data_IF_392871472233
#
_entry.id   IF_392871472233
#
_cell.length_a   1.000
_cell.length_b   1.000
_cell.length_c   1.000
_cell.angle_alpha   90.00
_cell.angle_beta   90.00
_cell.angle_gamma   90.00
#
_symmetry.space_group_name_H-M   'P 1'
#
loop_
_entity.id
_entity.type
_entity.pdbx_description
1 polymer ?
#
# COMPACT_ATOMS: atom_id res chain seq x y z
N UNK A 1 -29.90 -26.56 3.65
CA UNK A 1 -28.98 -25.95 2.22
C UNK A 1 -28.03 -24.91 2.57
N UNK A 2 -27.99 -24.01 3.89
CA UNK A 2 -26.59 -23.21 4.35
C UNK A 2 -25.74 -24.29 4.66
N UNK A 3 -25.72 -25.83 4.65
CA UNK A 3 -24.83 -26.61 5.49
C UNK A 3 -24.25 -27.18 4.17
N UNK A 4 -24.80 -26.99 3.00
CA UNK A 4 -23.86 -27.52 1.78
C UNK A 4 -22.65 -26.06 1.26
N UNK A 5 -22.85 -25.17 1.20
CA UNK A 5 -22.42 -24.07 0.49
C UNK A 5 -21.34 -23.75 2.05
N UNK A 6 -21.61 -24.01 3.27
CA UNK A 6 -20.16 -23.57 4.37
C UNK A 6 -19.36 -24.97 4.03
N UNK A 7 -19.90 -25.73 3.30
CA UNK A 7 -19.08 -27.39 3.21
C UNK A 7 -18.63 -26.61 1.59
N UNK A 8 -19.37 -26.47 0.76
CA UNK A 8 -18.47 -25.46 -0.35
C UNK A 8 -17.37 -24.58 -0.14
N UNK A 9 -17.68 -23.19 0.59
CA UNK A 9 -16.51 -22.65 0.67
C UNK A 9 -15.73 -23.07 1.72
N UNK A 10 -15.81 -24.04 2.47
CA UNK A 10 -14.90 -24.92 3.27
C UNK A 10 -14.04 -25.41 2.47
N UNK A 11 -14.51 -26.17 1.56
CA UNK A 11 -13.43 -27.15 0.44
C UNK A 11 -13.12 -26.02 -0.13
N UNK A 12 -13.11 -25.11 -0.41
CA UNK A 12 -13.13 -24.06 -1.33
C UNK A 12 -11.53 -23.27 -0.57
N UNK A 13 -11.75 -22.78 0.50
CA UNK A 13 -10.84 -22.73 1.28
C UNK A 13 -9.56 -23.34 1.72
N UNK A 14 -10.25 -24.92 1.72
CA UNK A 14 -9.08 -25.93 1.80
C UNK A 14 -8.27 -26.19 0.24
N UNK A 15 -9.08 -25.96 -1.08
CA UNK A 15 -8.72 -25.85 -2.16
C UNK A 15 -7.75 -24.48 -2.23
N UNK A 16 -7.63 -23.48 -1.98
CA UNK A 16 -6.87 -22.33 -1.76
C UNK A 16 -5.55 -22.06 -0.66
N UNK A 17 -5.99 -22.92 0.46
CA UNK A 17 -4.86 -23.26 1.12
C UNK A 17 -4.37 -24.41 0.86
N UNK A 18 -4.47 -25.13 0.14
CA UNK A 18 -4.13 -26.58 -0.57
C UNK A 18 -2.97 -25.85 -1.94
N UNK A 19 -3.36 -25.18 -2.60
CA UNK A 19 -2.76 -24.16 -3.68
C UNK A 19 -1.79 -23.71 -3.12
N UNK A 20 -1.97 -22.86 -2.12
CA UNK A 20 -0.79 -21.89 -1.55
C UNK A 20 0.07 -23.37 -0.72
N UNK A 21 -0.33 -24.14 -0.33
CA UNK A 21 0.87 -25.60 0.27
C UNK A 21 1.31 -26.19 -0.77
N UNK A 22 1.11 -26.15 -1.89
CA UNK A 22 1.07 -26.90 -3.25
C UNK A 22 2.45 -25.41 -3.86
N UNK A 23 2.07 -24.59 -3.89
CA UNK A 23 3.13 -23.33 -4.10
C UNK A 23 4.44 -23.93 -3.38
N UNK A 24 4.53 -23.53 -1.67
CA UNK A 24 5.28 -24.61 -1.36
C UNK A 24 6.20 -25.20 -1.15
N UNK A 25 5.59 -26.29 -1.94
CA UNK A 25 5.90 -27.49 -2.23
C UNK A 25 6.86 -27.37 -3.41
N UNK A 26 5.73 -26.84 -4.55
CA UNK A 26 6.37 -26.79 -6.38
C UNK A 26 7.67 -25.60 -6.72
N UNK A 27 7.55 -24.69 -5.35
CA UNK A 27 8.46 -23.58 -5.59
C UNK A 27 9.25 -22.62 -4.46
N UNK A 28 9.45 -23.83 -3.64
CA UNK A 28 9.99 -23.29 -2.32
C UNK A 28 11.07 -21.98 -2.17
N UNK A 29 11.17 -20.83 -1.10
CA UNK A 29 11.99 -20.01 -1.38
C UNK A 29 12.73 -20.43 0.25
N UNK A 30 12.43 -21.57 0.56
CA UNK A 30 13.15 -22.61 1.28
C UNK A 30 13.10 -23.99 1.83
N UNK A 31 14.24 -24.54 0.91
CA UNK A 31 13.94 -25.84 0.84
C UNK A 31 15.15 -26.99 1.91
N UNK A 32 14.40 -27.83 2.15
CA UNK A 32 15.32 -28.98 2.58
C UNK A 32 16.44 -29.34 2.23
N UNK A 33 17.76 -29.50 2.93
CA UNK A 33 18.86 -30.22 2.58
C UNK A 33 18.44 -32.02 2.12
N UNK A 34 17.60 -32.40 2.45
CA UNK A 34 17.53 -33.36 2.06
C UNK A 34 17.16 -34.13 0.66
N UNK A 35 17.91 -34.82 -0.24
CA UNK A 35 18.08 -35.28 -1.53
C UNK A 35 16.30 -35.80 -2.23
N UNK A 36 15.77 -36.55 -1.24
CA UNK A 36 14.08 -36.82 -1.23
C UNK A 36 13.21 -35.86 -0.04
N UNK A 37 12.74 -34.64 -0.06
CA UNK A 37 12.09 -34.10 1.07
C UNK A 37 10.47 -34.86 1.20
N UNK A 38 10.10 -35.39 2.19
CA UNK A 38 8.77 -35.75 2.82
C UNK A 38 8.33 -34.39 3.23
N UNK A 39 6.96 -34.44 3.32
CA UNK A 39 6.28 -33.60 3.49
C UNK A 39 6.61 -32.54 4.80
N UNK A 40 6.50 -33.57 5.69
CA UNK A 40 6.91 -33.29 6.92
C UNK A 40 8.26 -32.43 7.26
N UNK A 41 9.15 -32.89 6.32
CA UNK A 41 10.49 -31.72 6.42
C UNK A 41 10.17 -30.36 5.61
N UNK A 42 9.31 -30.42 4.71
CA UNK A 42 8.64 -28.51 4.55
C UNK A 42 8.23 -28.65 5.51
N UNK A 43 7.05 -28.81 5.95
CA UNK A 43 6.68 -28.28 7.71
C UNK A 43 7.72 -28.09 8.40
N UNK A 44 8.32 -29.01 8.70
CA UNK A 44 9.20 -28.19 9.81
C UNK A 44 10.45 -27.22 9.58
N UNK A 45 10.88 -27.54 8.41
CA UNK A 45 11.96 -26.42 7.95
C UNK A 45 10.84 -25.06 7.95
N UNK A 46 9.90 -25.07 7.46
CA UNK A 46 9.05 -23.54 7.32
C UNK A 46 8.93 -23.39 8.86
N UNK A 47 8.41 -24.34 9.94
CA UNK A 47 8.07 -24.15 11.05
C UNK A 47 9.57 -23.50 11.73
N UNK A 48 10.76 -24.34 11.93
CA UNK A 48 12.13 -24.04 12.51
C UNK A 48 12.48 -23.14 11.78
N UNK A 49 12.57 -22.55 11.12
CA UNK A 49 13.07 -21.08 9.93
C UNK A 49 12.11 -20.18 10.84
N UNK A 50 11.05 -20.16 10.70
CA UNK A 50 9.80 -19.32 11.26
C UNK A 50 10.69 -18.94 12.80
N UNK A 51 10.65 -19.82 13.66
CA UNK A 51 10.62 -20.12 14.66
C UNK A 51 12.36 -19.40 15.18
N UNK A 52 12.90 -19.70 14.61
CA UNK A 52 14.32 -18.47 14.84
C UNK A 52 14.55 -17.37 14.59
N UNK A 53 13.71 -17.28 13.47
CA UNK A 53 13.38 -15.64 13.05
C UNK A 53 12.96 -14.62 13.96
N UNK A 54 11.71 -15.60 14.87
CA UNK A 54 10.80 -14.96 15.48
C UNK A 54 11.06 -14.85 17.14
N UNK A 55 12.33 -15.59 17.21
CA UNK A 55 13.09 -15.87 18.89
C UNK A 55 13.99 -14.96 18.38
N UNK A 56 14.75 -14.54 17.67
CA UNK A 56 16.01 -13.99 17.83
C UNK A 56 15.64 -12.10 18.23
N UNK A 57 17.21 -12.01 18.95
CA UNK A 57 16.46 -10.68 19.67
C UNK A 57 17.15 -9.69 18.75
N UNK A 58 17.97 -9.91 17.92
CA UNK A 58 18.35 -9.32 17.02
C UNK A 58 17.13 -9.00 15.27
N UNK A 59 16.46 -9.60 15.64
CA UNK A 59 15.33 -10.01 14.35
C UNK A 59 13.62 -9.84 15.20
N UNK A 60 14.25 -8.99 16.22
CA UNK A 60 12.71 -9.22 17.29
C UNK A 60 11.38 -7.70 16.57
N UNK A 61 12.10 -7.01 15.27
CA UNK A 61 11.39 -6.39 14.46
C UNK A 61 10.07 -7.32 13.69
N UNK A 62 11.05 -8.30 12.83
CA UNK A 62 10.11 -9.63 12.22
C UNK A 62 9.53 -10.40 13.00
N UNK A 63 9.22 -10.59 14.14
CA UNK A 63 8.50 -11.10 14.89
C UNK A 63 6.86 -10.39 15.18
N UNK A 64 7.38 -9.00 15.56
CA UNK A 64 6.20 -7.92 15.36
C UNK A 64 5.52 -8.00 13.60
N UNK A 65 6.37 -7.74 12.63
CA UNK A 65 5.43 -7.82 11.45
C UNK A 65 4.93 -9.45 11.14
N UNK A 66 5.59 -10.54 11.61
CA UNK A 66 5.07 -11.99 11.15
C UNK A 66 3.69 -12.10 12.27
N UNK A 67 3.55 -11.28 13.29
CA UNK A 67 2.26 -11.31 13.67
C UNK A 67 1.39 -10.56 13.17
N UNK A 68 1.61 -9.61 12.95
CA UNK A 68 0.51 -8.68 12.29
C UNK A 68 -0.02 -8.84 10.59
N UNK A 69 1.24 -9.74 10.22
CA UNK A 69 0.67 -10.54 8.88
C UNK A 69 -0.51 -11.26 9.35
N UNK A 70 -0.32 -12.40 9.80
CA UNK A 70 -1.37 -13.42 10.78
C UNK A 70 -2.32 -13.03 11.51
N UNK A 71 -2.40 -12.25 12.54
CA UNK A 71 -3.78 -10.99 12.59
C UNK A 71 -4.24 -10.81 11.81
N UNK A 72 -3.77 -10.18 10.44
CA UNK A 72 -4.47 -9.76 8.97
C UNK A 72 -5.02 -10.70 8.42
N UNK A 73 -4.28 -11.96 8.21
CA UNK A 73 -5.02 -13.13 7.51
C UNK A 73 -5.80 -13.56 8.64
N UNK A 74 -5.90 -14.09 9.71
CA UNK A 74 -7.01 -14.36 10.72
C UNK A 74 -8.60 -13.34 10.69
N UNK A 75 -8.23 -11.88 10.83
CA UNK A 75 -9.02 -10.94 10.64
C UNK A 75 -10.15 -11.05 9.20
N UNK A 76 -8.82 -11.10 7.87
CA UNK A 76 -9.41 -11.72 6.72
C UNK A 76 -10.72 -12.87 6.31
N UNK A 77 -10.25 -13.83 6.95
CA UNK A 77 -11.09 -14.99 6.81
C UNK A 77 -12.49 -14.76 7.80
N UNK A 78 -12.13 -14.40 8.93
CA UNK A 78 -13.50 -14.11 9.72
C UNK A 78 -14.30 -12.86 9.23
N UNK A 79 -13.80 -11.63 8.55
CA UNK A 79 -14.59 -11.29 7.98
C UNK A 79 -15.42 -11.41 6.54
N UNK A 80 -14.70 -12.34 5.55
CA UNK A 80 -15.43 -13.41 4.63
C UNK A 80 -16.20 -14.23 5.10
N UNK A 81 -16.30 -15.08 6.26
CA UNK A 81 -17.20 -16.04 6.43
C UNK A 81 -18.20 -14.86 7.55
N UNK A 82 -18.35 -14.15 8.09
CA UNK A 82 -18.98 -12.94 8.33
C UNK A 82 -19.89 -12.40 7.16
N UNK A 83 -18.97 -11.90 6.36
CA UNK A 83 -19.80 -11.47 4.69
C UNK A 83 -20.84 -12.57 4.16
N UNK A 84 -20.06 -13.92 3.94
CA UNK A 84 -21.36 -15.05 3.44
C UNK A 84 -21.88 -15.18 3.89
N UNK A 85 -22.06 -15.63 5.77
CA UNK A 85 -23.49 -15.60 6.33
C UNK A 85 -24.41 -14.57 6.38
N UNK A 86 -23.90 -13.36 6.45
CA UNK A 86 -24.95 -12.10 6.41
C UNK A 86 -25.81 -12.16 4.51
N UNK A 87 -24.85 -13.10 3.37
CA UNK A 87 -25.17 -12.67 2.59
C UNK A 87 -26.73 -14.20 2.58
N UNK A 88 -26.71 -15.03 3.08
CA UNK A 88 -27.25 -16.59 3.48
C UNK A 88 -28.35 -15.81 4.07
N UNK A 89 -28.20 -15.63 5.87
CA UNK A 89 -29.27 -15.43 6.74
C UNK A 89 -30.10 -13.83 6.89
N UNK A 90 -29.60 -12.98 5.92
CA UNK A 90 -30.00 -11.79 5.88
C UNK A 90 -30.43 -11.05 4.71
N UNK A 91 -30.04 -11.83 3.34
CA UNK A 91 -30.67 -11.39 1.92
C UNK A 91 -31.58 -12.22 1.70
N UNK A 92 -31.88 -13.12 2.23
CA UNK A 92 -33.63 -14.11 1.82
C UNK A 92 -34.31 -13.22 2.72
N UNK A 93 -34.45 -12.50 3.84
CA UNK A 93 -35.75 -11.87 4.34
C UNK A 93 -35.58 -10.39 4.13
N UNK A 94 -36.39 -10.23 2.97
CA UNK A 94 -37.54 -9.59 2.74
C UNK A 94 -36.37 -7.86 2.00
N UNK A 95 -37.53 -7.33 1.06
CA UNK A 95 -37.54 -5.96 0.83
C UNK A 95 -36.30 -5.04 1.86
N UNK A 96 -35.29 -4.73 1.60
CA UNK A 96 -34.18 -3.33 2.05
C UNK A 96 -33.82 -3.74 3.29
N UNK A 97 -33.00 -4.79 4.12
CA UNK A 97 -32.20 -4.30 4.94
C UNK A 97 -30.98 -3.83 4.31
N UNK A 98 -30.93 -2.66 4.11
CA UNK A 98 -29.46 -2.24 3.51
C UNK A 98 -28.26 -1.96 4.15
N UNK A 99 -28.43 -2.20 5.28
CA UNK A 99 -27.29 -2.08 6.51
C UNK A 99 -26.35 -3.36 6.36
N UNK A 100 -27.31 -4.64 5.99
CA UNK A 100 -27.23 -6.00 5.98
C UNK A 100 -26.07 -6.09 4.87
N UNK A 101 -26.94 -5.92 3.66
CA UNK A 101 -26.12 -5.48 2.56
C UNK A 101 -24.97 -5.08 2.48
N UNK A 102 -24.72 -3.42 2.79
CA UNK A 102 -23.57 -2.72 3.10
C UNK A 102 -22.77 -3.80 3.96
N UNK A 103 -22.81 -4.73 5.00
CA UNK A 103 -21.99 -4.86 6.28
C UNK A 103 -21.10 -6.19 5.38
N UNK A 104 -21.71 -7.17 4.45
CA UNK A 104 -21.59 -7.97 4.46
C UNK A 104 -21.14 -7.53 2.64
N UNK A 105 -20.60 -6.21 2.02
CA UNK A 105 -19.92 -6.06 1.15
C UNK A 105 -18.92 -5.57 1.86
N UNK A 106 -19.01 -4.61 2.89
CA UNK A 106 -17.61 -4.12 3.26
C UNK A 106 -16.58 -5.45 3.91
N UNK A 107 -17.41 -6.52 4.54
CA UNK A 107 -16.59 -7.38 4.86
C UNK A 107 -16.15 -8.33 3.82
N UNK A 108 -16.57 -8.37 2.97
CA UNK A 108 -16.11 -9.00 1.32
C UNK A 108 -14.90 -8.14 1.37
N UNK A 109 -14.77 -7.01 0.93
CA UNK A 109 -14.00 -6.30 0.46
C UNK A 109 -12.72 -6.15 1.72
N UNK A 110 -13.25 -5.75 2.82
CA UNK A 110 -12.04 -6.00 3.96
C UNK A 110 -11.44 -7.37 4.11
N UNK A 111 -12.10 -8.48 3.98
CA UNK A 111 -11.68 -9.59 3.93
C UNK A 111 -10.31 -9.93 2.74
N UNK A 112 -11.05 -9.80 1.82
CA UNK A 112 -10.17 -10.01 0.74
C UNK A 112 -8.75 -9.16 0.51
N UNK A 113 -9.06 -7.82 1.24
CA UNK A 113 -8.33 -6.60 0.94
C UNK A 113 -7.03 -7.35 2.25
N UNK A 114 -7.63 -7.95 3.43
CA UNK A 114 -6.79 -8.71 4.62
C UNK A 114 -5.81 -10.01 4.12
N UNK A 115 -6.51 -10.72 3.36
CA UNK A 115 -6.23 -11.84 2.97
C UNK A 115 -4.76 -11.27 2.17
N UNK A 116 -4.25 -10.30 1.31
CA UNK A 116 -3.45 -10.18 0.77
C UNK A 116 -1.77 -9.33 1.91
N UNK A 117 -2.70 -9.48 3.29
CA UNK A 117 -1.58 -9.08 3.98
C UNK A 117 -0.10 -9.98 4.27
N UNK A 118 -0.53 -10.93 4.64
CA UNK A 118 0.33 -12.21 5.07
C UNK A 118 1.76 -12.03 3.76
N UNK A 119 0.69 -12.74 2.17
CA UNK A 119 1.82 -12.66 1.14
C UNK A 119 1.96 -11.57 0.70
N UNK A 120 1.97 -10.41 0.79
CA UNK A 120 2.75 -9.56 0.85
C UNK A 120 3.74 -9.12 1.77
N UNK A 121 3.73 -9.00 3.11
CA UNK A 121 4.80 -8.53 4.28
C UNK A 121 5.38 -9.67 4.56
N UNK A 122 4.99 -11.04 4.81
CA UNK A 122 5.87 -11.93 5.64
C UNK A 122 7.14 -13.09 4.55
N UNK A 123 6.66 -13.23 3.65
CA UNK A 123 7.38 -14.02 2.55
C UNK A 123 9.24 -13.22 2.44
N UNK A 124 8.60 -11.69 2.13
CA UNK A 124 9.99 -11.19 1.59
C UNK A 124 10.94 -10.96 2.97
N UNK A 125 10.04 -10.85 3.70
CA UNK A 125 11.03 -10.55 5.29
C UNK A 125 12.01 -11.50 5.21
N UNK A 126 11.08 -12.78 5.52
CA UNK A 126 11.65 -14.03 6.10
C UNK A 126 13.15 -14.21 4.92
N UNK A 127 12.38 -14.08 3.42
CA UNK A 127 13.39 -14.13 2.58
C UNK A 127 14.84 -13.53 2.65
N UNK A 128 14.54 -12.29 2.68
CA UNK A 128 15.53 -10.82 3.02
C UNK A 128 16.65 -11.57 4.35
N UNK A 129 15.86 -12.19 5.15
CA UNK A 129 16.90 -12.05 6.54
C UNK A 129 17.40 -13.62 6.08
N UNK A 130 17.14 -14.39 5.96
CA UNK A 130 17.67 -16.04 5.18
C UNK A 130 18.92 -15.51 4.32
N UNK A 131 18.60 -14.77 3.17
CA UNK A 131 19.70 -14.44 2.20
C UNK A 131 20.86 -14.15 3.01
N UNK A 132 20.63 -12.64 3.73
CA UNK A 132 21.12 -12.27 4.76
C UNK A 132 22.49 -12.83 5.44
N UNK A 133 21.81 -13.93 6.18
CA UNK A 133 21.95 -15.12 7.03
C UNK A 133 22.49 -16.40 6.52
N UNK A 134 22.71 -16.75 5.81
CA UNK A 134 22.56 -17.87 5.09
C UNK A 134 23.69 -18.75 5.63
N UNK A 135 25.06 -18.49 6.32
CA UNK A 135 25.83 -18.89 7.42
C UNK A 135 24.97 -19.59 8.25
N UNK A 136 23.97 -19.29 8.74
CA UNK A 136 23.77 -19.40 10.16
C UNK A 136 22.40 -20.84 9.70
N UNK A 137 21.62 -21.02 8.45
CA UNK A 137 20.92 -21.81 8.12
C UNK A 137 21.81 -22.94 7.79
N UNK A 138 22.01 -24.26 8.78
CA UNK A 138 21.89 -25.54 8.41
C UNK A 138 21.38 -26.15 8.00
N UNK A 139 20.56 -26.05 8.48
CA UNK A 139 18.96 -27.17 8.14
C UNK A 139 18.19 -26.95 6.81
N UNK A 140 18.52 -26.26 6.06
CA UNK A 140 17.68 -25.71 5.10
C UNK A 140 18.87 -24.66 3.84
N UNK A 141 18.56 -24.83 2.89
CA UNK A 141 19.04 -23.84 1.79
C UNK A 141 17.87 -22.64 1.02
N UNK A 142 17.99 -21.36 0.85
CA UNK A 142 17.42 -20.47 0.46
C UNK A 142 17.57 -19.98 -0.93
N UNK A 143 16.68 -19.97 -1.72
CA UNK A 143 16.39 -19.84 -2.94
C UNK A 143 17.47 -18.62 -3.07
N UNK A 144 17.81 -18.91 -4.67
CA UNK A 144 18.17 -17.35 -5.65
C UNK A 144 17.05 -16.46 -5.35
N UNK A 145 17.94 -15.14 -6.00
CA UNK A 145 16.77 -14.15 -5.94
C UNK A 145 15.87 -14.04 -7.69
N UNK A 146 16.28 -15.00 -8.40
CA UNK A 146 15.00 -15.60 -9.48
C UNK A 146 14.41 -16.49 -9.10
N UNK A 147 14.61 -17.22 -7.93
CA UNK A 147 13.79 -18.81 -7.03
C UNK A 147 12.44 -17.67 -7.02
N UNK A 148 13.74 -16.97 -5.63
CA UNK A 148 12.37 -16.33 -4.94
C UNK A 148 11.41 -15.44 -5.71
N UNK A 149 11.79 -14.68 -6.61
CA UNK A 149 11.03 -13.38 -7.79
C UNK A 149 9.90 -14.15 -8.59
N UNK A 150 10.08 -15.88 -8.92
CA UNK A 150 9.16 -16.53 -9.29
C UNK A 150 7.95 -17.07 -8.33
N UNK A 151 8.40 -17.36 -6.87
CA UNK A 151 8.03 -17.91 -5.57
C UNK A 151 6.87 -16.87 -5.59
N UNK A 152 7.36 -15.39 -5.24
CA UNK A 152 6.37 -14.42 -5.06
C UNK A 152 5.80 -14.02 -6.01
N UNK A 153 5.69 -13.85 -7.64
CA UNK A 153 5.07 -14.28 -8.15
C UNK A 153 3.81 -14.99 -8.63
N UNK A 154 4.26 -15.75 -8.47
CA UNK A 154 3.17 -17.31 -8.07
C UNK A 154 2.22 -17.33 -7.24
N UNK A 155 2.84 -16.63 -6.01
CA UNK A 155 1.88 -16.50 -4.51
C UNK A 155 1.41 -15.45 -4.50
N UNK A 156 1.42 -14.56 -5.07
CA UNK A 156 0.52 -13.19 -5.16
C UNK A 156 -0.70 -13.32 -6.76
N UNK A 157 -0.30 -13.95 -7.30
CA UNK A 157 -1.40 -14.69 -8.72
C UNK A 157 -2.50 -15.88 -7.93
N UNK A 158 -1.72 -16.88 -7.28
CA UNK A 158 -2.74 -17.74 -6.62
C UNK A 158 -3.82 -17.08 -5.73
N UNK A 159 -3.25 -16.03 -5.12
CA UNK A 159 -3.82 -14.98 -4.02
C UNK A 159 -4.84 -14.51 -4.74
N UNK A 160 -4.71 -13.45 -5.80
CA UNK A 160 -5.74 -12.73 -6.60
C UNK A 160 -6.82 -13.73 -7.27
N UNK A 161 -6.30 -15.07 -8.27
CA UNK A 161 -6.89 -15.98 -8.22
C UNK A 161 -8.07 -16.41 -7.21
N UNK A 162 -7.69 -16.52 -6.09
CA UNK A 162 -8.32 -17.28 -5.24
C UNK A 162 -9.23 -16.19 -4.42
N UNK A 163 -8.71 -14.97 -4.23
CA UNK A 163 -9.99 -13.74 -4.07
C UNK A 163 -10.66 -13.63 -4.93
N UNK A 164 -10.65 -13.69 -6.45
CA UNK A 164 -11.64 -13.25 -7.59
C UNK A 164 -12.06 -14.38 -7.56
N UNK A 165 -11.92 -15.82 -7.55
CA UNK A 165 -13.29 -17.06 -7.60
C UNK A 165 -14.14 -16.94 -5.77
N UNK A 166 -13.96 -16.33 -4.73
CA UNK A 166 -14.32 -15.90 -3.45
C UNK A 166 -15.52 -14.98 -3.81
N UNK A 167 -15.17 -13.71 -4.27
CA UNK A 167 -16.07 -12.93 -5.17
C UNK A 167 -16.78 -13.21 -6.03
N UNK A 168 -16.59 -14.15 -7.21
CA UNK A 168 -17.29 -14.56 -8.18
C UNK A 168 -18.60 -15.48 -7.50
N UNK A 169 -18.16 -16.21 -6.47
CA UNK A 169 -19.28 -17.16 -5.60
C UNK A 169 -20.01 -15.87 -4.87
N UNK A 170 -19.30 -14.97 -4.24
CA UNK A 170 -20.33 -14.44 -3.58
C UNK A 170 -21.31 -13.83 -4.12
N UNK A 171 -20.74 -13.12 -5.54
CA UNK A 171 -21.51 -12.31 -6.24
C UNK A 171 -22.42 -13.57 -7.27
N UNK A 172 -22.40 -14.87 -7.35
CA UNK A 172 -23.45 -15.61 -7.92
C UNK A 172 -24.40 -16.13 -6.86
N UNK A 173 -23.89 -15.80 -5.41
CA UNK A 173 -24.91 -16.02 -4.51
C UNK A 173 -25.74 -14.93 -4.87
N UNK A 174 -24.88 -13.73 -4.60
CA UNK A 174 -26.17 -12.60 -4.76
C UNK A 174 -27.29 -12.52 -5.48
N UNK A 175 -26.86 -13.28 -6.91
CA UNK A 175 -27.60 -13.31 -7.88
C UNK A 175 -28.68 -14.17 -7.96
N UNK A 176 -28.31 -15.06 -6.71
CA UNK A 176 -29.22 -16.56 -6.88
C UNK A 176 -30.32 -16.21 -6.15
N UNK A 177 -29.51 -15.62 -5.04
CA UNK A 177 -30.79 -15.17 -3.38
C UNK A 177 -31.93 -13.95 -3.65
N UNK A 178 -31.29 -12.67 -3.50
CA UNK A 178 -30.89 -11.28 -3.66
C UNK A 178 -32.74 -11.18 -4.61
N UNK A 179 -33.57 -10.29 -4.14
CA UNK A 179 -34.91 -9.86 -4.37
C UNK A 179 -34.47 -9.43 -5.53
N UNK A 180 -33.42 -8.28 -4.95
CA UNK A 180 -32.63 -7.14 -6.14
C UNK A 180 -31.15 -6.98 -6.31
N UNK A 181 -30.59 -7.76 -7.15
CA UNK A 181 -29.24 -8.51 -6.97
C UNK A 181 -28.58 -6.87 -7.93
N UNK A 182 -28.88 -6.10 -8.12
CA UNK A 182 -28.20 -4.98 -8.97
C UNK A 182 -28.26 -3.80 -7.69
N UNK A 183 -28.86 -3.42 -6.69
CA UNK A 183 -28.79 -2.75 -5.55
C UNK A 183 -27.54 -3.34 -4.57
N UNK A 184 -26.94 -4.37 -4.66
CA UNK A 184 -26.00 -5.16 -3.84
C UNK A 184 -24.56 -5.03 -4.84
N UNK A 185 -24.95 -4.78 -6.55
CA UNK A 185 -23.85 -4.87 -7.41
C UNK A 185 -23.35 -3.59 -7.11
N UNK A 186 -24.27 -2.84 -7.25
CA UNK A 186 -23.93 -1.07 -6.82
C UNK A 186 -23.34 -0.46 -5.59
N UNK A 187 -23.92 -1.41 -4.67
CA UNK A 187 -23.43 -1.30 -3.30
C UNK A 187 -21.47 -1.88 -3.37
N UNK A 188 -21.46 -2.89 -4.05
CA UNK A 188 -20.31 -3.14 -3.96
C UNK A 188 -19.09 -2.40 -4.77
N UNK A 189 -19.49 -1.79 -5.91
CA UNK A 189 -19.09 -0.57 -6.65
C UNK A 189 -18.78 0.48 -5.93
N UNK A 190 -19.69 0.81 -4.66
CA UNK A 190 -19.62 2.06 -3.94
C UNK A 190 -18.68 1.64 -2.85
N UNK A 191 -18.48 0.34 -1.88
CA UNK A 191 -17.73 0.13 -1.21
C UNK A 191 -16.42 0.36 -1.84
N UNK A 192 -16.12 -0.36 -3.05
CA UNK A 192 -14.75 -0.71 -3.81
C UNK A 192 -14.12 0.93 -4.02
N UNK A 193 -14.95 1.43 -4.07
CA UNK A 193 -14.98 3.06 -4.85
C UNK A 193 -14.51 3.93 -3.72
N UNK A 194 -15.17 4.08 -2.22
CA UNK A 194 -14.64 4.37 -1.29
C UNK A 194 -13.69 3.88 -0.02
N UNK A 195 -13.66 2.38 -0.36
CA UNK A 195 -11.96 1.76 0.02
C UNK A 195 -10.98 2.36 -1.10
N UNK A 196 -10.75 3.09 -1.70
CA UNK A 196 -9.98 3.28 -2.57
C UNK A 196 -8.94 4.33 -1.87
N UNK A 197 -9.39 5.41 -1.78
CA UNK A 197 -8.78 7.11 -0.76
C UNK A 197 -8.38 6.33 0.66
N UNK A 198 -8.50 5.42 1.06
CA UNK A 198 -8.39 4.85 2.56
C UNK A 198 -7.38 3.82 2.52
N UNK A 199 -6.93 2.97 1.59
CA UNK A 199 -5.89 2.49 1.25
C UNK A 199 -5.00 2.98 0.36
N UNK A 200 -5.13 3.83 -0.31
CA UNK A 200 -4.02 5.05 -0.81
C UNK A 200 -3.41 5.73 0.74
N UNK A 201 -4.34 6.24 1.19
CA UNK A 201 -4.24 6.80 2.31
C UNK A 201 -3.15 6.30 3.26
N UNK A 202 -3.86 4.84 3.63
CA UNK A 202 -2.98 4.02 4.43
C UNK A 202 -1.57 4.01 3.52
N UNK A 203 -1.63 3.88 2.23
CA UNK A 203 -0.14 3.36 1.57
C UNK A 203 0.77 4.51 1.83
N UNK A 204 0.05 5.56 1.37
CA UNK A 204 1.10 7.18 1.43
C UNK A 204 1.70 7.64 2.74
N UNK A 205 0.99 7.30 3.87
CA UNK A 205 1.50 6.64 5.29
C UNK A 205 2.66 5.85 5.36
N UNK A 206 2.90 4.71 4.86
CA UNK A 206 3.46 3.77 5.81
C UNK A 206 4.73 3.76 4.48
N UNK A 207 5.05 4.84 3.57
CA UNK A 207 6.27 5.20 2.92
C UNK A 207 6.93 6.15 3.24
N UNK A 208 5.80 6.81 4.37
CA UNK A 208 7.04 7.89 4.81
C UNK A 208 8.05 7.83 5.54
N UNK A 209 7.89 6.46 6.51
CA UNK A 209 9.14 6.19 7.03
C UNK A 209 10.22 5.07 6.65
N UNK A 210 10.16 5.00 4.81
CA UNK A 210 11.11 4.51 4.33
C UNK A 210 11.61 5.28 3.56
N UNK A 211 11.04 6.57 3.24
CA UNK A 211 11.63 8.12 2.65
C UNK A 211 12.24 8.00 3.62
N UNK A 212 12.28 8.52 4.98
CA UNK A 212 13.13 8.36 5.54
C UNK A 212 14.43 7.82 5.95
N UNK A 213 14.29 6.59 5.98
CA UNK A 213 15.24 5.03 6.17
C UNK A 213 16.05 5.21 4.99
N UNK A 214 15.94 5.44 3.61
CA UNK A 214 16.68 5.12 2.53
C UNK A 214 16.72 6.77 1.90
N UNK A 215 16.51 7.85 2.59
CA UNK A 215 17.04 9.00 2.16
C UNK A 215 18.31 9.27 1.44
N UNK A 216 18.65 9.67 0.57
CA UNK A 216 19.51 9.63 -0.16
C UNK A 216 20.77 11.09 0.18
N UNK A 217 20.13 11.74 1.62
CA UNK A 217 21.48 12.48 2.23
C UNK A 217 21.23 12.28 3.79
N UNK A 218 22.23 11.78 4.17
CA UNK A 218 22.75 11.61 5.54
C UNK A 218 23.35 12.79 6.17
N UNK A 219 22.82 12.57 7.84
CA UNK A 219 23.66 14.19 8.36
C UNK A 219 24.67 13.54 9.18
N UNK A 220 26.14 13.98 8.91
CA UNK A 220 27.20 13.49 10.22
C UNK A 220 26.80 13.40 11.03
N UNK A 221 26.98 12.42 12.43
CA UNK A 221 26.38 12.95 13.58
C UNK A 221 26.59 14.04 14.50
N UNK A 222 26.11 14.57 14.78
CA UNK A 222 26.19 15.93 15.91
C UNK A 222 26.00 17.21 15.39
N UNK A 223 26.17 17.40 13.36
CA UNK A 223 26.29 18.32 12.79
C UNK A 223 25.05 19.05 12.16
N UNK A 224 24.12 18.16 12.16
CA UNK A 224 23.24 19.26 11.49
C UNK A 224 21.45 18.33 12.15
N UNK A 225 20.81 19.27 12.53
CA UNK A 225 19.47 18.89 13.23
C UNK A 225 18.05 18.49 12.08
N UNK A 226 17.62 17.27 12.49
CA UNK A 226 16.52 16.81 11.34
C UNK A 226 15.65 18.27 10.93
N UNK A 227 15.78 18.34 9.59
CA UNK A 227 14.67 19.34 8.76
C UNK A 227 15.90 20.27 8.44
N UNK A 228 17.11 20.46 8.49
CA UNK A 228 17.83 21.52 8.16
C UNK A 228 18.73 20.79 6.93
N UNK A 229 18.73 19.71 6.80
CA UNK A 229 19.73 18.68 6.04
C UNK A 229 19.54 19.14 4.85
N UNK A 230 18.38 19.18 3.82
CA UNK A 230 17.72 19.78 2.52
C UNK A 230 18.50 21.09 2.35
N UNK A 231 17.90 22.26 3.29
CA UNK A 231 18.40 23.15 3.43
C UNK A 231 19.67 23.50 3.10
N UNK A 232 20.60 22.35 3.77
CA UNK A 232 22.11 23.08 3.76
C UNK A 232 23.19 22.39 2.64
N UNK A 233 22.47 21.59 2.14
CA UNK A 233 22.39 20.79 1.68
C UNK A 233 22.56 21.47 -0.01
N UNK A 234 21.28 22.14 -0.16
CA UNK A 234 20.95 23.29 -1.49
C UNK A 234 21.76 24.37 -1.18
N UNK A 235 21.95 24.96 -0.37
CA UNK A 235 22.53 26.41 0.08
C UNK A 235 24.11 25.56 -0.46
N UNK A 236 24.77 24.58 -0.01
CA UNK A 236 26.19 24.00 -0.73
C UNK A 236 26.38 24.02 -1.89
N UNK A 237 24.98 23.14 -2.46
CA UNK A 237 24.83 23.00 -4.17
C UNK A 237 25.25 24.45 -4.62
N UNK A 238 24.07 25.32 -4.16
CA UNK A 238 24.29 26.87 -4.62
C UNK A 238 25.82 27.81 -4.61
N UNK A 239 26.06 27.09 -3.80
CA UNK A 239 27.79 27.95 -3.46
C UNK A 239 28.66 27.42 -4.12
N UNK A 240 29.04 25.83 -4.36
CA UNK A 240 29.80 25.18 -4.98
C UNK A 240 29.72 25.34 -6.47
N UNK A 241 28.40 25.33 -7.28
CA UNK A 241 27.92 25.17 -8.44
C UNK A 241 26.60 26.43 -8.73
N UNK A 242 27.70 27.41 -8.92
CA UNK A 242 26.60 28.74 -8.80
C UNK A 242 25.57 28.73 -10.36
N UNK A 243 25.96 27.95 -11.37
CA UNK A 243 25.33 27.75 -12.39
C UNK A 243 23.89 26.76 -12.65
N UNK A 244 23.98 26.29 -11.53
CA UNK A 244 22.56 25.49 -11.08
C UNK A 244 21.55 26.39 -10.33
N UNK A 245 22.03 27.52 -9.52
CA UNK A 245 20.79 28.01 -8.88
C UNK A 245 19.52 28.47 -9.44
N UNK A 246 19.60 28.93 -10.95
CA UNK A 246 18.75 29.04 -11.55
C UNK A 246 17.66 27.46 -11.36
N UNK A 247 18.15 26.74 -11.86
CA UNK A 247 17.21 25.01 -11.81
C UNK A 247 16.73 24.63 -10.61
N UNK A 248 17.95 25.11 -9.71
CA UNK A 248 17.15 24.58 -7.85
C UNK A 248 16.25 25.59 -7.56
N UNK A 249 16.27 26.74 -7.91
CA UNK A 249 14.82 27.74 -7.73
C UNK A 249 13.86 28.03 -8.31
N UNK A 250 13.77 27.67 -10.00
CA UNK A 250 12.91 26.94 -10.45
C UNK A 250 11.84 25.83 -10.03
N UNK A 251 12.60 24.99 -9.40
CA UNK A 251 12.07 23.79 -8.95
C UNK A 251 11.19 24.06 -7.10
N UNK A 252 11.71 24.65 -6.39
CA UNK A 252 11.58 25.03 -5.30
C UNK A 252 10.04 26.62 -5.34
N UNK A 253 10.48 27.13 -6.67
CA UNK A 253 9.09 28.37 -6.23
C UNK A 253 7.68 27.87 -7.30
N UNK A 254 8.13 26.35 -8.30
CA UNK A 254 7.12 25.92 -8.67
C UNK A 254 6.47 25.03 -7.54
N UNK A 255 6.68 24.20 -6.81
CA UNK A 255 6.34 23.44 -6.07
C UNK A 255 5.74 24.64 -4.80
N UNK A 256 6.33 25.83 -4.26
CA UNK A 256 5.58 26.79 -3.88
C UNK A 256 3.94 27.22 -4.29
N UNK A 257 3.85 27.69 -5.81
CA UNK A 257 3.16 28.21 -6.36
C UNK A 257 2.23 26.85 -6.36
N UNK A 258 2.68 25.78 -6.19
CA UNK A 258 1.29 25.05 -6.53
C UNK A 258 0.55 24.37 -4.81
N UNK A 259 1.70 24.92 -4.12
CA UNK A 259 1.06 24.39 -2.74
C UNK A 259 0.15 26.23 -2.21
N UNK A 260 0.68 27.03 -2.76
CA UNK A 260 -0.51 28.24 -2.68
C UNK A 260 -1.64 28.15 -3.64
N UNK A 261 -1.75 27.20 -4.46
CA UNK A 261 -3.06 27.11 -5.61
C UNK A 261 -3.89 25.75 -4.37
N UNK A 262 -3.44 25.21 -4.17
CA UNK A 262 -3.64 23.91 -3.44
C UNK A 262 -4.18 24.91 -1.91
N UNK A 263 -4.18 25.69 -1.27
CA UNK A 263 -4.91 25.76 -0.07
C UNK A 263 -5.74 27.42 -0.71
N UNK A 264 -5.26 28.35 -1.70
CA UNK A 264 -6.37 28.83 -2.34
C UNK A 264 -7.16 28.11 -2.64
N UNK A 265 -7.30 26.79 -3.18
CA UNK A 265 -8.56 26.39 -4.02
C UNK A 265 -9.76 25.81 -2.58
N UNK A 266 -8.73 25.11 -1.85
CA UNK A 266 -9.49 25.00 0.04
C UNK A 266 -10.29 26.08 0.12
N UNK A 267 -9.59 27.32 0.22
CA UNK A 267 -9.68 28.55 0.61
C UNK A 267 -10.97 28.99 -0.13
N UNK A 268 -11.04 28.93 -1.21
CA UNK A 268 -12.32 29.20 -1.95
C UNK A 268 -13.47 28.51 -1.46
N UNK A 269 -13.55 27.45 -1.16
CA UNK A 269 -14.28 26.58 -0.43
C UNK A 269 -15.00 27.63 0.89
N UNK A 270 -13.74 27.22 1.38
CA UNK A 270 -14.62 27.86 2.82
C UNK A 270 -14.65 29.33 2.75
N UNK A 271 -14.43 30.18 1.79
CA UNK A 271 -15.01 31.53 1.91
C UNK A 271 -16.44 31.66 1.26
N UNK A 272 -16.34 30.51 0.22
CA UNK A 272 -17.47 30.64 -0.47
C UNK A 272 -19.06 30.22 0.16
N UNK A 273 -18.45 28.68 0.95
CA UNK A 273 -19.87 27.88 1.39
C UNK A 273 -19.62 27.47 2.70
N UNK A 274 -18.40 27.18 3.26
CA UNK A 274 -18.59 27.27 4.73
C UNK A 274 -18.79 28.41 6.07
N UNK A 275 -18.24 29.55 5.37
CA UNK A 275 -18.05 30.87 6.00
C UNK A 275 -18.10 31.76 5.02
N UNK A 276 -19.50 32.12 4.17
CA UNK A 276 -20.12 32.77 3.56
C UNK A 276 -20.13 34.31 4.01
N UNK A 277 -19.36 35.31 3.11
CA UNK A 277 -19.47 37.09 4.10
C UNK A 277 -20.65 37.36 3.22
N UNK A 278 -21.98 36.69 2.41
CA UNK A 278 -23.12 37.25 2.06
C UNK A 278 -23.95 36.07 2.32
N UNK A 279 -24.09 35.21 0.97
CA UNK A 279 -24.94 33.74 0.97
C UNK A 279 -23.86 33.23 0.14
N UNK A 280 -23.90 31.75 0.61
CA UNK A 280 -23.05 30.74 -0.10
C UNK A 280 -22.99 31.22 -1.42
N UNK A 281 -21.81 30.83 -2.05
CA UNK A 281 -22.10 30.58 -4.01
C UNK A 281 -21.73 29.28 -4.19
N UNK A 282 -22.25 28.21 -4.01
CA UNK A 282 -21.52 26.38 -4.65
C UNK A 282 -21.53 26.53 -5.76
N UNK A 283 -21.58 27.55 -6.65
CA UNK A 283 -21.10 27.92 -7.95
C UNK A 283 -19.05 27.36 -8.39
N UNK A 284 -18.44 28.17 -6.89
CA UNK A 284 -17.02 28.35 -6.61
C UNK A 284 -16.28 26.62 -6.68
N UNK A 285 -17.37 25.82 -6.07
CA UNK A 285 -16.84 24.36 -6.27
C UNK A 285 -15.79 24.36 -7.69
N UNK A 286 -16.49 24.31 -8.95
CA UNK A 286 -15.52 24.07 -10.23
C UNK A 286 -14.51 24.86 -10.19
N UNK A 287 -14.11 26.19 -9.99
CA UNK A 287 -12.72 26.76 -10.08
C UNK A 287 -12.22 26.58 -9.34
N UNK A 288 -12.50 26.19 -7.83
CA UNK A 288 -11.27 25.49 -6.50
C UNK A 288 -11.03 24.26 -7.34
N UNK A 289 -12.10 23.17 -7.86
CA UNK A 289 -11.27 21.64 -8.37
C UNK A 289 -10.61 21.83 -9.53
N UNK A 290 -10.78 22.71 -10.43
CA UNK A 290 -9.96 23.10 -11.64
C UNK A 290 -8.33 23.44 -10.81
N UNK A 291 -8.77 24.49 -9.88
CA UNK A 291 -7.10 24.98 -9.26
C UNK A 291 -6.29 23.80 -8.71
N UNK A 292 -7.12 23.11 -7.68
CA UNK A 292 -6.61 21.85 -7.21
C UNK A 292 -5.63 20.75 -7.96
N UNK A 293 -6.68 20.73 -9.18
CA UNK A 293 -6.02 19.42 -10.33
C UNK A 293 -4.61 19.97 -11.07
N UNK A 294 -4.70 21.66 -11.04
CA UNK A 294 -3.84 22.20 -11.78
C UNK A 294 -2.43 22.26 -10.43
N UNK A 295 -2.22 22.50 -9.48
CA UNK A 295 -1.88 22.52 -7.98
C UNK A 295 -1.58 20.66 -8.25
N UNK A 296 -2.08 19.63 -8.13
CA UNK A 296 -1.42 18.53 -8.19
C UNK A 296 -0.57 18.28 -9.24
N UNK A 297 -1.19 18.90 -10.97
CA UNK A 297 -0.37 18.49 -12.21
C UNK A 297 0.97 19.03 -12.10
N UNK A 298 1.22 20.13 -11.12
CA UNK A 298 2.54 20.82 -10.68
C UNK A 298 3.51 19.96 -9.81
N UNK A 299 2.66 19.81 -8.62
CA UNK A 299 3.32 19.50 -7.39
C UNK A 299 4.08 17.88 -8.18
N UNK A 300 3.20 16.75 -8.55
CA UNK A 300 3.51 15.56 -9.49
C UNK A 300 4.50 15.84 -10.22
N UNK A 301 4.51 16.51 -11.26
CA UNK A 301 5.34 16.80 -12.34
C UNK A 301 6.68 17.09 -11.68
N UNK A 302 6.85 18.22 -10.49
CA UNK A 302 8.33 18.22 -9.76
C UNK A 302 8.60 17.50 -9.01
N UNK A 303 7.75 16.85 -8.73
CA UNK A 303 8.19 15.46 -7.52
C UNK A 303 8.35 14.16 -8.49
N UNK A 304 8.32 14.15 -9.51
CA UNK A 304 8.70 12.79 -10.65
C UNK A 304 9.96 13.35 -10.95
N UNK A 305 10.47 14.83 -11.67
CA UNK A 305 11.09 15.27 -12.32
C UNK A 305 12.43 15.52 -12.08
N UNK A 306 12.28 15.73 -10.82
CA UNK A 306 13.61 16.95 -9.51
C UNK A 306 14.17 16.14 -8.84
N UNK A 307 13.85 15.32 -7.92
CA UNK A 307 14.69 14.01 -7.28
C UNK A 307 15.70 13.49 -8.22
N UNK A 308 16.02 13.23 -9.00
CA UNK A 308 16.78 12.19 -10.19
C UNK A 308 17.56 13.25 -10.53
N UNK A 309 17.23 14.32 -10.94
CA UNK A 309 17.95 15.75 -11.45
C UNK A 309 19.15 16.50 -9.78
N UNK A 310 18.55 16.45 -9.07
CA UNK A 310 19.09 17.14 -7.42
C UNK A 310 20.05 16.08 -7.22
N UNK A 311 19.74 14.73 -7.07
CA UNK A 311 20.96 13.59 -6.59
C UNK A 311 22.05 13.66 -7.33
N UNK A 312 21.83 13.72 -9.22
CA UNK A 312 23.43 13.96 -9.99
C UNK A 312 23.77 14.99 -9.65
N UNK A 313 23.00 16.12 -9.52
CA UNK A 313 23.55 17.43 -8.75
C UNK A 313 24.53 17.56 -7.76
N UNK A 314 23.91 16.69 -6.62
CA UNK A 314 24.43 16.41 -5.34
C UNK A 314 25.64 15.75 -5.29
N UNK A 315 26.19 14.80 -6.44
CA UNK A 315 27.50 13.89 -6.34
C UNK A 315 28.47 14.85 -7.40
N UNK A 316 27.83 16.21 -7.95
CA UNK A 316 29.45 16.86 -8.43
C UNK A 316 29.86 17.91 -6.94
N UNK A 317 29.39 17.43 -5.67
CA UNK A 317 29.55 18.73 -4.72
C UNK A 317 30.88 17.72 -4.17
N UNK A 318 32.10 18.97 -3.27
CA UNK A 318 32.68 18.15 -2.50
C UNK A 318 32.19 18.18 -1.29
N UNK A 319 31.64 16.46 -1.04
CA UNK A 319 31.07 16.32 0.49
C UNK A 319 31.93 16.45 1.79
N UNK A 320 33.24 16.15 1.52
CA UNK A 320 34.37 15.97 2.72
C UNK A 320 34.12 17.08 3.52
N UNK A 321 34.17 18.47 3.15
CA UNK A 321 34.20 19.50 4.30
C UNK A 321 32.28 19.44 4.54
N UNK A 322 31.57 18.62 4.03
CA UNK A 322 30.13 19.39 4.27
C UNK A 322 29.64 18.54 5.16
N UNK A 323 28.52 19.28 6.38
CA UNK A 323 28.14 18.22 7.45
C UNK A 323 26.93 17.28 6.87
N UNK A 324 26.87 16.77 5.82
CA UNK A 324 26.12 15.52 5.19
C UNK A 324 27.12 14.70 4.24
N UNK A 325 26.98 13.99 3.12
CA UNK A 325 27.15 13.25 2.89
C UNK A 325 25.48 12.34 1.76
N UNK A 326 26.74 11.97 0.59
CA UNK A 326 25.22 11.43 -0.01
C UNK A 326 25.56 9.85 -0.42
N UNK A 327 24.32 9.10 -0.12
CA UNK A 327 24.40 7.94 -0.31
C UNK A 327 24.61 7.29 -1.89
N UNK A 328 25.09 6.01 -1.73
CA UNK A 328 25.26 5.36 -3.47
C UNK A 328 23.80 5.35 -4.28
N UNK A 329 23.74 5.27 -5.58
CA UNK A 329 23.00 5.22 -6.36
C UNK A 329 21.66 3.47 -5.93
N UNK A 330 22.28 2.84 -5.23
CA UNK A 330 21.10 2.00 -4.67
C UNK A 330 19.97 2.13 -3.87
N UNK A 331 20.94 3.03 -2.71
CA UNK A 331 20.09 3.53 -1.42
C UNK A 331 18.80 4.64 -2.30
N UNK A 332 19.13 5.56 -3.33
CA UNK A 332 18.45 6.41 -4.07
C UNK A 332 17.25 5.75 -4.87
N UNK A 333 17.68 4.46 -5.84
CA UNK A 333 16.98 3.96 -6.53
C UNK A 333 15.75 3.40 -5.33
N UNK A 334 15.85 2.91 -4.17
CA UNK A 334 15.24 2.34 -3.26
C UNK A 334 14.42 3.77 -2.53
N UNK A 335 14.69 4.51 -2.33
CA UNK A 335 14.54 6.23 -2.42
C UNK A 335 13.11 6.95 -3.35
N UNK A 336 13.83 6.73 -4.57
CA UNK A 336 12.49 7.15 -5.80
C UNK A 336 11.76 6.04 -5.96
N UNK A 337 11.42 4.71 -5.76
CA UNK A 337 10.45 3.83 -5.37
C UNK A 337 9.41 4.02 -4.49
N UNK A 338 10.27 4.18 -3.32
CA UNK A 338 9.24 4.66 -2.42
C UNK A 338 7.81 6.03 -2.41
N UNK A 339 9.30 6.74 -2.76
CA UNK A 339 8.61 8.14 -3.50
C UNK A 339 7.58 8.51 -4.45
N UNK A 340 7.83 7.78 -5.69
CA UNK A 340 6.73 6.95 -6.51
C UNK A 340 5.40 6.66 -6.05
N UNK A 341 5.50 5.89 -5.16
CA UNK A 341 4.64 5.27 -4.03
C UNK A 341 3.78 6.10 -3.73
N UNK A 342 4.87 7.01 -3.00
CA UNK A 342 4.12 8.42 -2.06
C UNK A 342 3.20 9.04 -2.87
N UNK A 343 3.51 9.49 -4.12
CA UNK A 343 3.12 10.20 -4.80
C UNK A 343 1.78 10.14 -5.49
N UNK A 344 2.01 8.72 -6.10
CA UNK A 344 0.88 8.59 -6.70
C UNK A 344 -0.38 8.06 -5.75
N UNK A 345 -0.20 7.72 -4.60
CA UNK A 345 -1.04 7.35 -3.40
C UNK A 345 -1.76 9.06 -3.28
N UNK A 346 -0.96 9.56 -2.97
CA UNK A 346 -1.31 11.21 -2.07
C UNK A 346 -2.20 11.58 -3.26
N UNK A 347 -2.04 11.63 -4.57
CA UNK A 347 -2.91 11.90 -5.97
C UNK A 347 -4.56 10.94 -5.39
N UNK A 348 -3.78 9.86 -5.69
CA UNK A 348 -5.09 9.26 -5.70
C UNK A 348 -6.20 9.82 -4.22
N UNK A 349 -5.61 10.23 -3.44
CA UNK A 349 -6.46 10.43 -2.56
C UNK A 349 -7.29 11.93 -2.87
N UNK A 350 -5.95 13.16 -3.07
CA UNK A 350 -6.58 14.26 -3.70
C UNK A 350 -7.45 14.41 -4.21
N UNK A 351 -7.89 13.26 -5.09
CA UNK A 351 -8.25 13.28 -6.74
C UNK A 351 -9.47 12.85 -5.96
N UNK A 352 -9.76 12.19 -5.07
CA UNK A 352 -10.98 11.32 -4.67
C UNK A 352 -11.84 12.44 -3.35
N UNK A 353 -10.91 13.40 -3.35
CA UNK A 353 -11.52 14.51 -2.00
C UNK A 353 -12.39 15.50 -3.18
N UNK A 354 -11.43 16.12 -3.92
CA UNK A 354 -12.32 16.91 -4.83
C UNK A 354 -13.57 16.02 -5.87
N UNK A 355 -13.49 14.66 -5.95
CA UNK A 355 -14.61 14.24 -6.49
C UNK A 355 -15.78 14.24 -5.87
N UNK A 356 -15.26 14.32 -4.70
CA UNK A 356 -16.43 13.80 -3.49
C UNK A 356 -17.26 15.19 -3.54
N UNK A 357 -16.11 16.29 -3.44
CA UNK A 357 -17.07 17.67 -2.86
C UNK A 357 -17.85 18.05 -4.26
N UNK A 358 -17.19 17.60 -5.63
CA UNK A 358 -18.26 17.76 -6.43
C UNK A 358 -19.18 17.15 -6.68
N UNK A 359 -19.21 15.52 -6.19
CA UNK A 359 -20.35 14.89 -5.80
C UNK A 359 -21.26 15.79 -5.04
N UNK A 360 -20.66 16.12 -4.09
CA UNK A 360 -21.85 16.52 -3.04
C UNK A 360 -22.35 17.80 -3.33
N UNK A 361 -21.79 18.76 -4.24
CA UNK A 361 -22.42 19.55 -4.85
C UNK A 361 -23.80 19.07 -5.54
N UNK A 362 -22.95 18.38 -6.62
CA UNK A 362 -24.64 17.83 -7.47
C UNK A 362 -25.69 17.14 -7.04
N UNK A 363 -25.65 16.51 -5.82
CA UNK A 363 -26.39 15.94 -5.45
C UNK A 363 -27.45 16.24 -4.07
N UNK A 364 -26.54 17.46 -3.61
CA UNK A 364 -27.01 18.19 -1.91
C UNK A 364 -27.56 19.60 -2.22
N UNK A 365 -26.56 20.14 -3.29
CA UNK A 365 -27.21 21.72 -4.06
C UNK A 365 -27.90 21.98 -5.05
#
# INVERSE_FOLDING_TARGET
>A
MSTIISLVCFALFIGLFGSQLFLLWRHPYLAPKNEKPSLKDWWQVQHHARLALTTDKQARRLNGLFVLSQTGLWLGITSLILSFYLVEDKLNLLLVPTAAVHWATIGLVVGLALMFVYPLIWPTQSYRYWADHQHQAKTFTVADGNGFQRYRRHQLWAMVGGDGLLATIWLTRVWATSTEPLVVIENLLLVLITAMPIIALITALSQLPYLQHYHYLTAKPGKVNFGQLNYRATLALVKQQPTLKAKVLTAHISRLIAYVLGIFAIGMLYFDIVAPTFTADPTAVFPAAIIALVALCILETVGAIWPPKVYDYFHLLDTTKEPFTVNDPDRFDQFRYHLYHYHLSAAIVWLFIWVAIIGAYYYYI
#
